data_IF_979223434694
#
_entry.id   IF_979223434694
#
_cell.length_a   1.000
_cell.length_b   1.000
_cell.length_c   1.000
_cell.angle_alpha   90.00
_cell.angle_beta   90.00
_cell.angle_gamma   90.00
#
_symmetry.space_group_name_H-M   'P 1'
#
loop_
_entity.id
_entity.type
_entity.pdbx_description
1 polymer ?
#
# COMPACT_ATOMS: atom_id res chain seq x y z
N UNK A 1 12.79 -6.02 -30.10
CA UNK A 1 12.28 -6.69 -28.71
C UNK A 1 10.88 -6.58 -27.87
N UNK A 2 9.86 -7.70 -27.96
CA UNK A 2 8.63 -7.68 -27.39
C UNK A 2 9.37 -7.50 -25.67
N UNK A 3 8.78 -6.22 -25.79
CA UNK A 3 8.59 -5.87 -24.33
C UNK A 3 7.16 -6.50 -23.61
N UNK A 4 7.83 -7.01 -22.20
CA UNK A 4 7.18 -7.50 -21.43
C UNK A 4 5.98 -7.51 -20.75
N UNK A 5 4.76 -7.66 -20.80
CA UNK A 5 3.98 -6.37 -19.93
C UNK A 5 4.45 -5.96 -18.84
N UNK A 6 4.18 -4.60 -18.34
CA UNK A 6 4.36 -4.32 -16.86
C UNK A 6 2.49 -4.45 -16.38
N UNK A 7 3.09 -5.34 -14.70
CA UNK A 7 1.85 -5.33 -14.32
C UNK A 7 2.31 -4.23 -12.60
N UNK A 8 1.86 -4.15 -12.18
CA UNK A 8 1.37 -3.35 -11.07
C UNK A 8 0.27 -4.08 -9.82
N UNK A 9 1.29 -4.81 -8.42
CA UNK A 9 0.65 -5.32 -7.64
C UNK A 9 0.71 -4.88 -6.47
N UNK A 10 -0.65 -4.06 -6.10
CA UNK A 10 -1.12 -3.47 -4.76
C UNK A 10 -1.77 -4.59 -3.97
N UNK A 11 -0.80 -3.99 -2.68
CA UNK A 11 -0.92 -4.95 -1.37
C UNK A 11 -1.69 -4.47 -0.43
N UNK A 12 -3.56 -4.62 -0.39
CA UNK A 12 -4.40 -4.63 0.43
C UNK A 12 -4.26 -5.17 2.22
N UNK A 13 -4.92 -4.42 2.56
CA UNK A 13 -4.91 -5.54 4.16
C UNK A 13 -4.94 -7.08 3.82
N UNK A 14 -6.09 -7.25 3.07
CA UNK A 14 -6.97 -9.01 2.80
C UNK A 14 -6.63 -9.17 0.80
N UNK A 15 -5.90 -8.43 0.32
CA UNK A 15 -5.73 -8.92 -1.01
C UNK A 15 -4.83 -8.65 -1.66
N UNK A 16 -4.45 -8.99 -2.80
CA UNK A 16 -3.55 -8.30 -3.74
C UNK A 16 -4.17 -7.90 -4.74
N UNK A 17 -4.13 -6.42 -5.12
CA UNK A 17 -5.13 -6.00 -6.68
C UNK A 17 -3.82 -6.19 -7.79
N UNK A 18 -3.90 -6.83 -8.58
CA UNK A 18 -3.24 -6.82 -9.79
C UNK A 18 -3.85 -6.43 -10.80
N UNK A 19 -3.03 -4.83 -11.71
CA UNK A 19 -2.80 -4.34 -12.79
C UNK A 19 -2.23 -4.62 -14.17
N UNK A 20 -2.63 -4.86 -15.10
CA UNK A 20 -1.39 -4.74 -15.77
C UNK A 20 -1.79 -3.62 -16.53
N UNK A 21 -0.02 -2.73 -17.42
CA UNK A 21 -0.51 -1.55 -17.83
C UNK A 21 -1.66 -1.00 -19.01
N UNK A 22 -1.79 -1.93 -19.72
CA UNK A 22 -2.47 -1.65 -20.46
C UNK A 22 -3.62 -2.06 -20.72
N UNK A 23 -4.15 -2.25 -19.71
CA UNK A 23 -5.85 -3.38 -19.56
C UNK A 23 -6.40 -2.58 -18.13
N UNK A 24 -7.70 -2.61 -18.65
CA UNK A 24 -8.68 -1.79 -17.69
C UNK A 24 -8.94 -3.05 -16.28
N UNK A 25 -9.28 -4.25 -16.87
CA UNK A 25 -9.33 -5.20 -15.99
C UNK A 25 -8.34 -5.07 -14.58
N UNK A 26 -8.63 -5.78 -13.77
CA UNK A 26 -8.02 -5.75 -12.69
C UNK A 26 -8.43 -6.94 -11.94
N UNK A 27 -7.57 -8.06 -11.75
CA UNK A 27 -7.63 -9.45 -10.68
C UNK A 27 -7.09 -9.17 -9.27
N UNK A 28 -8.45 -9.52 -8.63
CA UNK A 28 -7.92 -8.95 -7.15
C UNK A 28 -7.88 -10.41 -6.81
N UNK A 29 -6.97 -10.77 -6.09
CA UNK A 29 -6.52 -11.95 -4.81
C UNK A 29 -6.62 -12.07 -3.95
N UNK A 30 -7.66 -12.38 -3.27
CA UNK A 30 -8.16 -12.30 -1.88
C UNK A 30 -7.32 -13.47 -0.53
N UNK A 31 -6.64 -12.70 0.07
CA UNK A 31 -5.68 -13.17 1.05
C UNK A 31 -6.11 -13.03 2.36
N UNK A 32 -6.41 -14.60 2.74
CA UNK A 32 -7.04 -14.89 4.61
C UNK A 32 -5.83 -14.34 5.91
N UNK A 33 -6.57 -13.16 6.40
CA UNK A 33 -5.72 -13.33 7.86
C UNK A 33 -5.67 -13.87 8.74
N UNK A 34 -4.89 -14.71 9.24
CA UNK A 34 -5.05 -15.50 10.06
C UNK A 34 -5.25 -15.04 11.68
N UNK A 35 -3.94 -14.52 11.61
CA UNK A 35 -4.36 -13.58 12.76
C UNK A 35 -3.86 -11.97 12.88
N UNK A 36 -4.84 -11.59 13.69
CA UNK A 36 -4.45 -10.17 13.61
C UNK A 36 -4.14 -9.18 13.77
N UNK A 37 -3.58 -8.05 13.21
CA UNK A 37 -2.48 -7.18 13.27
C UNK A 37 -1.07 -7.73 12.78
N UNK A 38 -1.18 -9.20 11.70
CA UNK A 38 -0.32 -9.33 10.89
C UNK A 38 -0.99 -9.17 9.81
N UNK A 39 0.34 -8.95 8.81
CA UNK A 39 0.02 -8.68 6.86
C UNK A 39 -0.24 -10.03 6.70
N UNK A 40 -1.61 -10.03 5.98
CA UNK A 40 -2.51 -11.49 5.64
C UNK A 40 -0.45 -12.38 4.58
N UNK A 41 0.04 -11.85 4.15
CA UNK A 41 0.81 -12.39 3.01
C UNK A 41 2.34 -13.48 3.91
N UNK A 42 2.15 -12.87 5.07
CA UNK A 42 2.92 -13.36 6.34
C UNK A 42 2.71 -14.66 6.10
N UNK A 43 1.45 -15.55 6.09
CA UNK A 43 1.20 -16.37 5.80
C UNK A 43 1.24 -17.50 4.77
N UNK A 44 2.06 -16.41 3.37
CA UNK A 44 2.44 -17.34 2.09
C UNK A 44 3.49 -18.34 1.84
N UNK A 45 3.78 -18.54 3.42
CA UNK A 45 4.82 -19.77 3.69
C UNK A 45 4.59 -20.54 4.65
N UNK A 46 3.71 -20.49 5.25
CA UNK A 46 2.91 -21.44 6.14
C UNK A 46 3.32 -22.88 5.83
N UNK A 47 3.56 -23.88 6.42
CA UNK A 47 3.69 -25.40 6.44
C UNK A 47 1.98 -25.76 6.33
N UNK A 48 1.64 -25.66 7.27
CA UNK A 48 0.20 -26.00 7.65
C UNK A 48 -1.03 -25.48 6.96
N UNK A 49 -0.87 -24.33 5.60
CA UNK A 49 -1.61 -24.05 4.75
C UNK A 49 -1.39 -24.43 3.18
N UNK A 50 -0.66 -25.44 3.45
CA UNK A 50 -0.11 -25.86 1.76
C UNK A 50 -1.15 -25.69 0.79
N UNK A 51 -2.50 -26.30 1.14
CA UNK A 51 -4.02 -25.68 -0.12
C UNK A 51 -4.05 -24.84 -0.56
N UNK A 52 -4.21 -23.74 0.58
CA UNK A 52 -4.59 -22.08 0.23
C UNK A 52 -3.30 -21.59 -0.27
N UNK A 53 -2.13 -21.65 0.23
CA UNK A 53 -0.62 -21.61 -0.76
C UNK A 53 -0.75 -21.44 -2.04
N UNK A 54 -0.78 -23.18 -2.43
CA UNK A 54 -1.53 -23.73 -3.99
C UNK A 54 -2.38 -23.21 -4.67
N UNK A 55 -3.24 -22.49 -4.15
CA UNK A 55 -4.59 -21.83 -4.91
C UNK A 55 -4.12 -20.30 -5.11
N UNK A 56 -3.52 -19.53 -4.27
CA UNK A 56 -3.30 -18.09 -4.28
C UNK A 56 -2.22 -18.46 -5.31
N UNK A 57 -0.98 -19.55 -5.52
CA UNK A 57 0.30 -19.53 -6.21
C UNK A 57 -0.35 -19.49 -7.98
N UNK A 58 -1.28 -21.09 -8.29
CA UNK A 58 -2.00 -20.59 -9.03
C UNK A 58 -2.75 -20.03 -9.49
N UNK A 59 -3.42 -18.65 -9.05
CA UNK A 59 -4.15 -17.87 -9.70
C UNK A 59 -2.99 -16.58 -10.14
N UNK A 60 -1.95 -16.55 -9.36
CA UNK A 60 -0.91 -15.81 -9.74
C UNK A 60 -0.04 -15.95 -11.22
N UNK A 61 0.10 -17.39 -10.94
CA UNK A 61 0.94 -18.03 -12.53
C UNK A 61 -0.33 -18.18 -13.36
N UNK A 62 -1.37 -18.32 -13.52
CA UNK A 62 -2.68 -17.84 -14.46
C UNK A 62 -2.23 -16.51 -15.18
N UNK A 63 -1.85 -15.63 -14.42
CA UNK A 63 -1.69 -14.80 -15.04
C UNK A 63 -0.37 -14.31 -15.58
N UNK A 64 0.49 -15.22 -15.99
CA UNK A 64 1.62 -15.02 -16.51
C UNK A 64 2.54 -13.92 -16.41
N UNK A 65 2.65 -13.41 -15.12
CA UNK A 65 3.16 -11.68 -14.69
C UNK A 65 5.10 -12.23 -14.87
N UNK A 66 5.49 -11.29 -15.41
CA UNK A 66 6.86 -11.40 -15.63
C UNK A 66 7.77 -10.36 -14.86
N UNK A 67 6.92 -9.26 -15.15
CA UNK A 67 7.60 -7.92 -14.47
C UNK A 67 6.66 -7.25 -13.69
N UNK A 68 7.03 -7.22 -12.19
CA UNK A 68 5.65 -6.61 -11.57
C UNK A 68 6.55 -5.22 -10.52
N UNK A 69 5.80 -3.92 -10.66
CA UNK A 69 6.11 -2.72 -9.44
C UNK A 69 4.75 -3.57 -8.25
N UNK A 70 5.57 -3.71 -7.03
CA UNK A 70 4.77 -3.92 -5.71
C UNK A 70 4.44 -2.46 -5.19
N UNK A 71 3.21 -2.53 -5.04
CA UNK A 71 2.87 -1.19 -3.97
C UNK A 71 2.33 -1.31 -2.89
N UNK A 72 3.47 -1.28 -2.03
CA UNK A 72 3.30 -1.33 -0.60
C UNK A 72 2.68 -0.97 0.23
N UNK A 73 1.96 -1.42 1.77
CA UNK A 73 1.23 -0.18 2.18
C UNK A 73 2.26 0.11 3.44
N UNK A 74 2.21 1.87 3.92
CA UNK A 74 3.14 2.58 4.18
C UNK A 74 4.01 1.88 5.34
N UNK A 75 3.52 1.44 6.32
CA UNK A 75 4.13 0.69 7.28
C UNK A 75 5.34 -0.43 7.12
N UNK A 76 5.22 -0.90 5.72
CA UNK A 76 6.33 -1.59 5.51
C UNK A 76 7.62 -0.69 4.63
N UNK A 77 7.69 0.60 4.83
CA UNK A 77 8.44 1.36 3.95
C UNK A 77 10.25 1.18 4.93
N UNK A 78 9.64 0.54 6.53
CA UNK A 78 11.17 0.49 7.13
C UNK A 78 11.27 -0.84 7.69
N UNK A 79 10.26 -1.82 7.24
CA UNK A 79 10.51 -3.67 7.57
C UNK A 79 11.19 -4.47 6.50
N UNK A 80 12.42 -4.19 6.13
CA UNK A 80 13.06 -5.52 5.10
C UNK A 80 12.20 -6.48 4.87
N UNK A 81 11.85 -7.22 5.82
CA UNK A 81 11.45 -8.53 5.46
C UNK A 81 9.70 -8.60 5.16
N UNK A 82 9.08 -7.80 5.56
CA UNK A 82 7.79 -7.53 4.86
C UNK A 82 7.96 -7.10 2.94
N UNK A 83 8.48 -6.86 2.80
CA UNK A 83 9.20 -6.86 0.89
C UNK A 83 9.59 -7.70 0.76
N UNK A 84 10.91 -8.50 1.55
CA UNK A 84 11.04 -9.78 1.36
C UNK A 84 10.41 -10.92 1.28
N UNK A 85 9.43 -11.11 2.15
CA UNK A 85 8.03 -12.35 1.78
C UNK A 85 7.41 -12.24 0.50
N UNK A 86 6.98 -10.90 0.39
CA UNK A 86 6.36 -11.20 -0.84
C UNK A 86 7.17 -11.31 -2.08
N UNK A 87 7.85 -10.49 -2.10
CA UNK A 87 8.89 -10.77 -3.32
C UNK A 87 9.34 -12.39 -3.43
N UNK A 88 10.16 -12.87 -2.79
CA UNK A 88 9.99 -14.64 -2.79
C UNK A 88 9.21 -15.14 -3.23
N UNK A 89 7.49 -15.15 -2.90
CA UNK A 89 6.71 -15.71 -3.04
C UNK A 89 6.29 -14.97 -4.54
N UNK A 90 6.40 -13.71 -4.55
CA UNK A 90 6.02 -13.78 -6.33
C UNK A 90 7.04 -14.39 -7.34
N UNK A 91 7.96 -14.45 -6.68
CA UNK A 91 9.33 -15.26 -7.40
C UNK A 91 8.84 -16.82 -7.23
N UNK A 92 8.10 -17.16 -6.94
CA UNK A 92 8.04 -18.95 -7.22
C UNK A 92 6.33 -18.95 -7.56
N UNK A 93 6.31 -17.92 -7.79
CA UNK A 93 4.89 -17.74 -9.17
C UNK A 93 5.49 -17.71 -10.38
N UNK A 94 6.75 -17.19 -10.69
CA UNK A 94 6.97 -17.37 -11.89
C UNK A 94 7.45 -15.51 -11.97
N UNK A 95 7.30 -14.75 -11.47
CA UNK A 95 7.64 -13.04 -11.49
C UNK A 95 8.90 -13.47 -11.50
N UNK A 96 9.94 -12.48 -12.59
CA UNK A 96 11.38 -13.05 -13.03
C UNK A 96 11.50 -10.91 -12.23
N UNK A 97 11.26 -10.09 -12.31
CA UNK A 97 11.52 -8.59 -11.82
C UNK A 97 10.43 -8.34 -10.76
N UNK A 98 10.93 -7.70 -10.06
CA UNK A 98 9.83 -6.71 -9.20
C UNK A 98 10.58 -5.09 -9.03
N UNK A 99 10.04 -4.33 -8.83
CA UNK A 99 10.19 -2.62 -8.32
C UNK A 99 8.85 -3.05 -6.94
N UNK A 100 9.74 -1.90 -6.22
CA UNK A 100 8.82 -1.62 -4.88
C UNK A 100 8.46 -0.09 -5.16
N UNK A 101 7.42 0.27 -4.76
CA UNK A 101 6.92 1.13 -4.23
C UNK A 101 5.86 1.29 -3.31
N UNK A 102 5.17 2.15 -2.70
CA UNK A 102 4.85 2.82 -1.13
C UNK A 102 3.29 3.97 -1.53
N UNK A 103 2.43 2.99 -0.83
CA UNK A 103 1.00 3.64 -1.79
C UNK A 103 0.95 5.10 -0.96
N UNK A 104 1.98 5.61 -0.50
CA UNK A 104 1.56 7.13 0.26
C UNK A 104 2.34 7.52 -0.96
N UNK A 105 3.09 7.44 -2.07
CA UNK A 105 3.65 8.41 -3.18
C UNK A 105 2.57 8.07 -4.35
N UNK A 106 1.20 7.54 -3.84
CA UNK A 106 0.68 7.37 -5.23
C UNK A 106 -0.61 8.14 -4.73
N UNK A 107 -0.74 8.77 -3.52
CA UNK A 107 -1.70 9.82 -3.37
C UNK A 107 -2.42 10.78 -4.41
N UNK A 108 -1.05 11.34 -4.42
CA UNK A 108 -0.97 12.69 -5.21
C UNK A 108 -0.09 12.60 -5.78
N UNK A 109 0.60 12.90 -7.06
CA UNK A 109 1.76 13.07 -7.92
C UNK A 109 1.91 14.46 -8.37
N UNK A 110 1.05 15.63 -8.08
CA UNK A 110 1.02 16.82 -8.20
C UNK A 110 1.41 17.85 -6.90
N UNK A 111 0.99 17.33 -5.78
CA UNK A 111 1.84 18.79 -4.93
C UNK A 111 3.22 18.11 -4.48
N UNK A 112 3.97 18.23 -4.12
CA UNK A 112 5.36 17.67 -3.68
C UNK A 112 5.40 17.94 -2.19
N UNK A 113 4.55 18.37 -1.50
CA UNK A 113 4.34 18.63 -0.41
C UNK A 113 3.25 17.96 0.44
N UNK A 114 3.05 17.08 0.88
CA UNK A 114 1.43 17.07 1.41
C UNK A 114 1.72 15.79 2.70
N UNK A 115 0.95 15.47 3.42
CA UNK A 115 0.64 14.67 4.91
C UNK A 115 0.13 13.67 4.09
N UNK A 116 0.18 12.64 4.18
CA UNK A 116 -0.33 11.07 4.33
C UNK A 116 -0.79 10.49 5.42
N UNK A 117 -2.24 9.99 5.75
CA UNK A 117 -2.35 9.18 6.53
C UNK A 117 -3.01 8.09 5.73
N UNK A 118 -2.65 6.73 6.57
CA UNK A 118 -3.08 5.21 5.90
C UNK A 118 -3.27 4.55 6.88
N UNK A 119 -4.11 3.99 6.70
CA UNK A 119 -4.52 2.71 7.51
C UNK A 119 -4.19 1.14 7.26
N UNK A 120 -2.94 0.43 7.71
CA UNK A 120 -1.97 -0.54 7.74
C UNK A 120 -2.83 -1.86 8.13
N UNK A 121 -2.52 -3.42 8.25
CA UNK A 121 -3.00 -4.25 8.77
C UNK A 121 -2.21 -3.98 10.37
N UNK A 122 -1.65 -3.13 11.10
CA UNK A 122 -0.68 -3.29 12.12
C UNK A 122 -0.99 -2.09 12.76
N UNK A 123 -1.15 -0.66 11.72
CA UNK A 123 -0.74 0.72 12.41
C UNK A 123 -1.89 1.59 11.24
N UNK A 124 -2.16 2.71 12.43
CA UNK A 124 -2.17 3.98 11.41
C UNK A 124 -1.12 4.90 11.20
N UNK A 125 -0.40 5.01 10.36
CA UNK A 125 0.33 5.58 9.45
C UNK A 125 0.35 6.92 9.07
N UNK A 126 0.64 8.09 9.77
CA UNK A 126 0.99 9.74 9.45
C UNK A 126 2.19 9.98 9.03
N UNK A 127 2.38 10.28 7.74
CA UNK A 127 3.76 10.66 7.34
C UNK A 127 3.42 12.37 6.56
N UNK A 128 4.49 13.29 6.62
CA UNK A 128 5.10 13.96 5.58
C UNK A 128 6.05 14.04 4.90
N UNK A 129 5.41 14.26 3.45
CA UNK A 129 5.64 13.62 2.34
C UNK A 129 6.08 15.03 1.76
N UNK A 130 7.36 15.02 1.34
CA UNK A 130 8.20 16.20 0.35
C UNK A 130 9.09 15.74 -0.36
N UNK A 131 8.66 16.03 -1.85
CA UNK A 131 9.66 15.50 -2.95
C UNK A 131 9.89 14.42 -3.13
N UNK A 132 8.89 13.80 -3.09
CA UNK A 132 8.50 12.32 -3.18
C UNK A 132 9.43 11.54 -2.28
N UNK A 133 9.57 11.59 -0.86
CA UNK A 133 10.39 11.37 0.11
C UNK A 133 9.34 11.65 1.23
N UNK A 134 9.60 10.49 2.25
CA UNK A 134 8.58 10.16 3.71
C UNK A 134 9.89 10.89 4.70
N UNK A 135 9.98 12.31 5.00
CA UNK A 135 10.57 13.30 6.21
C UNK A 135 9.94 12.57 7.30
N UNK A 136 9.07 12.85 7.67
CA UNK A 136 8.92 12.44 9.02
C UNK A 136 7.19 11.30 9.23
N UNK A 137 7.36 10.64 10.53
CA UNK A 137 6.39 9.86 10.70
C UNK A 137 5.61 9.57 12.12
N UNK A 138 4.53 9.44 12.37
CA UNK A 138 3.73 9.43 13.31
C UNK A 138 3.42 8.24 13.16
N UNK A 139 2.81 6.83 14.50
CA UNK A 139 2.25 5.87 14.27
C UNK A 139 1.11 5.54 15.34
N UNK A 140 0.18 5.41 14.85
CA UNK A 140 -0.95 4.96 15.99
C UNK A 140 -1.31 3.53 16.02
N UNK A 141 -1.72 3.17 16.91
CA UNK A 141 -2.94 1.55 16.75
C UNK A 141 -3.62 2.16 16.17
N UNK A 142 -3.69 0.72 15.61
CA UNK A 142 -4.83 0.68 14.28
C UNK A 142 -6.45 1.21 14.25
N UNK A 143 -7.02 1.53 16.09
CA UNK A 143 -8.08 1.23 16.09
C UNK A 143 -8.17 2.92 16.97
N UNK A 144 -7.09 3.88 16.81
CA UNK A 144 -6.80 4.97 17.57
C UNK A 144 -7.97 5.82 16.33
N UNK A 145 -8.63 6.70 17.25
CA UNK A 145 -9.88 7.55 17.02
C UNK A 145 -10.09 8.61 17.24
N UNK A 146 -9.15 9.32 18.07
CA UNK A 146 -8.95 10.83 18.33
C UNK A 146 -8.73 11.62 17.66
N UNK A 147 -9.68 12.33 16.36
CA UNK A 147 -9.45 13.20 15.83
C UNK A 147 -8.34 14.30 15.85
N UNK A 148 -8.96 14.93 17.08
CA UNK A 148 -8.10 16.18 17.33
C UNK A 148 -7.00 15.99 18.11
N UNK A 149 -6.65 15.00 18.29
CA UNK A 149 -5.14 14.78 18.68
C UNK A 149 -4.27 14.60 17.32
N UNK A 150 -4.98 13.67 15.93
CA UNK A 150 -4.35 13.73 14.54
C UNK A 150 -4.53 15.78 14.72
N UNK A 151 -5.08 16.33 14.51
CA UNK A 151 -5.09 17.73 14.13
C UNK A 151 -4.14 18.67 14.38
N UNK A 152 -3.55 17.92 15.91
CA UNK A 152 -2.30 18.61 16.62
C UNK A 152 -1.31 17.79 15.98
N UNK A 153 -1.25 16.50 16.07
CA UNK A 153 0.04 15.72 15.59
C UNK A 153 0.21 16.08 14.06
N UNK A 154 -0.62 16.41 12.99
CA UNK A 154 -0.07 17.08 12.17
C UNK A 154 0.49 18.38 11.96
N UNK A 155 0.18 19.39 12.66
CA UNK A 155 0.94 20.65 12.92
C UNK A 155 2.34 20.24 13.53
N UNK A 156 2.52 18.91 14.29
CA UNK A 156 4.06 18.84 14.93
C UNK A 156 5.00 17.91 14.29
N UNK A 157 4.40 17.28 13.35
CA UNK A 157 4.89 16.51 12.10
C UNK A 157 6.04 16.85 11.41
N UNK A 158 5.99 18.19 11.09
CA UNK A 158 7.64 18.63 10.63
C UNK A 158 7.36 20.43 10.84
N UNK A 159 8.08 21.08 10.63
CA UNK A 159 8.49 22.70 10.84
C UNK A 159 6.99 23.37 9.79
N UNK A 160 7.41 22.79 8.39
CA UNK A 160 6.95 22.97 7.20
C UNK A 160 5.18 23.08 7.51
N UNK A 161 4.71 21.97 8.76
CA UNK A 161 3.17 22.13 8.83
C UNK A 161 2.95 22.92 9.57
N UNK A 162 3.87 23.87 10.48
CA UNK A 162 3.41 24.66 11.65
C UNK A 162 3.30 25.99 11.25
N UNK A 163 3.56 26.77 9.57
CA UNK A 163 3.46 27.66 9.27
C UNK A 163 2.72 27.36 8.12
N UNK A 164 2.65 26.39 7.07
CA UNK A 164 1.89 26.68 5.61
C UNK A 164 1.01 25.53 5.66
N UNK A 165 -0.13 25.98 4.72
CA UNK A 165 -1.37 24.79 4.86
C UNK A 165 -0.71 23.78 4.06
N UNK A 166 -0.47 22.77 4.30
CA UNK A 166 0.22 21.25 3.51
C UNK A 166 -1.31 20.68 3.85
N UNK A 167 -1.67 20.18 2.03
CA UNK A 167 -2.62 19.05 1.89
C UNK A 167 -2.31 17.86 2.74
N UNK A 168 -3.61 17.23 2.83
CA UNK A 168 -3.96 16.20 3.84
C UNK A 168 -4.34 15.12 2.44
N UNK A 169 -4.07 13.86 2.53
CA UNK A 169 -4.51 12.69 1.78
C UNK A 169 -4.58 11.72 1.87
N UNK A 170 -5.42 10.44 2.68
CA UNK A 170 -5.97 10.01 3.12
C UNK A 170 -6.33 8.84 2.41
N UNK A 171 -5.50 7.56 2.38
CA UNK A 171 -5.39 6.18 1.95
C UNK A 171 -6.66 5.63 2.21
N UNK A 172 -8.08 5.90 1.40
CA UNK A 172 -9.01 4.81 1.71
C UNK A 172 -9.15 3.48 0.57
N UNK A 173 -8.06 3.00 0.31
CA UNK A 173 -7.93 2.15 -0.73
C UNK A 173 -8.71 0.69 0.12
N UNK A 174 -8.81 0.45 1.41
CA UNK A 174 -9.68 -0.30 2.42
C UNK A 174 -11.10 -0.41 2.73
N UNK A 175 -11.44 0.94 2.16
CA UNK A 175 -12.90 1.71 2.64
C UNK A 175 -12.37 1.82 4.25
N UNK A 176 -11.81 1.80 4.84
CA UNK A 176 -11.98 1.42 6.42
C UNK A 176 -11.38 3.01 6.99
N UNK A 177 -11.10 4.11 6.35
CA UNK A 177 -10.91 5.67 6.45
C UNK A 177 -11.64 6.61 6.60
N UNK A 178 -12.62 6.38 6.58
CA UNK A 178 -13.99 7.15 6.13
C UNK A 178 -14.09 8.28 7.22
N UNK A 179 -14.29 8.20 8.65
CA UNK A 179 -14.32 8.82 9.77
C UNK A 179 -12.91 10.22 9.52
N UNK A 180 -11.78 9.62 9.06
CA UNK A 180 -10.56 10.52 9.03
C UNK A 180 -11.04 11.70 7.56
N UNK A 181 -12.51 11.37 7.11
CA UNK A 181 -12.56 12.75 5.71
C UNK A 181 -12.18 14.29 6.70
N UNK A 182 -13.10 14.18 8.10
CA UNK A 182 -12.68 15.70 8.64
C UNK A 182 -11.34 16.51 8.23
N UNK A 183 -10.15 15.60 7.91
CA UNK A 183 -9.02 16.47 8.21
C UNK A 183 -8.09 16.33 7.00
N UNK A 184 -8.62 15.40 5.80
CA UNK A 184 -8.01 15.57 4.53
C UNK A 184 -8.87 14.58 3.58
N UNK A 185 -8.57 14.96 2.34
CA UNK A 185 -9.19 14.03 1.50
C UNK A 185 -9.18 12.55 1.09
N UNK A 186 -10.12 12.23 0.90
CA UNK A 186 -10.23 10.44 0.54
C UNK A 186 -9.64 10.24 -0.77
N UNK A 187 -8.88 9.43 -0.74
CA UNK A 187 -8.04 8.95 -1.99
C UNK A 187 -8.30 7.18 -2.07
N UNK A 188 -8.94 6.77 -3.27
CA UNK A 188 -9.77 5.73 -3.23
C UNK A 188 -8.37 4.89 -3.94
N UNK A 189 -8.85 3.72 -3.97
CA UNK A 189 -8.09 2.58 -5.20
C UNK A 189 -8.37 2.93 -6.44
N UNK A 190 -9.16 3.43 -7.04
CA UNK A 190 -9.59 3.96 -8.38
C UNK A 190 -8.57 5.11 -8.66
N UNK A 191 -8.34 5.94 -7.68
CA UNK A 191 -7.08 7.48 -7.52
C UNK A 191 -5.88 6.54 -7.96
N UNK A 192 -5.84 5.98 -6.94
CA UNK A 192 -3.90 5.57 -6.88
C UNK A 192 -4.30 4.80 -7.95
N UNK A 193 -4.49 3.98 -8.74
CA UNK A 193 -4.73 3.15 -9.84
C UNK A 193 -4.34 4.12 -11.01
N UNK A 194 -5.45 5.21 -10.64
CA UNK A 194 -4.95 6.15 -12.26
C UNK A 194 -3.91 7.12 -11.66
N UNK A 195 -3.30 7.17 -10.38
CA UNK A 195 -1.93 7.94 -10.55
C UNK A 195 -0.84 6.76 -10.44
N UNK A 196 -0.77 5.36 -11.04
CA UNK A 196 -0.05 4.94 -11.57
C UNK A 196 0.44 4.77 -13.19
N UNK A 197 -0.57 5.18 -13.95
CA UNK A 197 -1.12 4.87 -15.07
C UNK A 197 -0.36 6.24 -15.73
N UNK A 198 0.23 7.54 -15.00
CA UNK A 198 0.34 9.35 -15.13
C UNK A 198 2.23 9.11 -15.26
#
# INVERSE_FOLDING_TARGET
MFTSAQFYIIVSNNSLIIKKEDDYSEYIINLQQFIPNIPAYYHLFDADKENYIKDIKNQIKGLKIKNATIIFPDDCMDIQIDKQILIEFLMTCGVKKTQVDFQCFLLNLNDKKYISISKTARFIVMQYIAYGNSISKKYYEKDYTNIEQIKLDMKNLHPDCQYTMIPVYINNINNDMERFKVVGDLISLDNIIANIKS
#
